data_IF_756256451482
#
_entry.id   IF_756256451482
#
_cell.length_a   1.000
_cell.length_b   1.000
_cell.length_c   1.000
_cell.angle_alpha   90.00
_cell.angle_beta   90.00
_cell.angle_gamma   90.00
#
_symmetry.space_group_name_H-M   'P 1'
#
loop_
_entity.id
_entity.type
_entity.pdbx_description
1 polymer ?
#
# COMPACT_ATOMS: atom_id res chain seq x y z
N UNK A 1 58.86 20.71 -63.30
CA UNK A 1 57.91 21.52 -62.41
C UNK A 1 56.79 21.09 -62.14
N UNK A 2 56.18 20.54 -60.73
CA UNK A 2 54.45 19.67 -60.29
C UNK A 2 54.04 18.50 -60.75
N UNK A 3 53.53 18.19 -59.92
CA UNK A 3 53.76 16.73 -59.49
C UNK A 3 51.83 16.41 -60.24
N UNK A 4 51.85 15.21 -60.50
CA UNK A 4 50.38 14.41 -60.53
C UNK A 4 50.02 14.54 -59.10
N UNK A 5 48.88 14.51 -58.60
CA UNK A 5 48.05 13.62 -57.48
C UNK A 5 47.34 12.69 -58.28
N UNK A 6 47.77 11.33 -57.64
CA UNK A 6 46.85 10.35 -57.52
C UNK A 6 46.49 10.21 -55.93
N UNK A 7 44.89 9.95 -55.84
CA UNK A 7 44.15 10.25 -55.13
C UNK A 7 43.79 8.35 -54.91
N UNK A 8 43.76 8.61 -53.57
CA UNK A 8 43.90 6.55 -53.76
C UNK A 8 43.03 6.32 -52.52
N UNK A 9 41.91 5.79 -53.22
CA UNK A 9 40.57 5.64 -52.36
C UNK A 9 40.80 3.70 -50.92
N UNK A 10 41.05 4.43 -50.03
CA UNK A 10 41.21 3.83 -49.04
C UNK A 10 39.53 3.26 -48.67
N UNK A 11 39.08 1.73 -48.48
CA UNK A 11 38.12 1.28 -48.52
C UNK A 11 38.45 0.96 -46.53
N UNK A 12 38.15 1.65 -45.48
CA UNK A 12 37.85 1.05 -44.31
C UNK A 12 37.07 -0.32 -44.16
N UNK A 13 37.05 -1.34 -43.99
CA UNK A 13 36.11 -2.39 -44.16
C UNK A 13 36.04 -2.56 -42.46
N UNK A 14 34.59 -1.71 -41.76
CA UNK A 14 34.53 -1.97 -40.29
C UNK A 14 33.66 -3.36 -39.77
N UNK A 15 35.04 -4.53 -39.50
CA UNK A 15 34.27 -5.43 -38.98
C UNK A 15 33.65 -5.00 -37.29
N UNK A 16 31.76 -5.55 -37.56
CA UNK A 16 30.83 -5.91 -36.71
C UNK A 16 31.56 -7.08 -35.99
N UNK A 17 32.34 -7.14 -34.54
CA UNK A 17 32.30 -7.88 -33.82
C UNK A 17 30.83 -7.73 -32.96
N UNK A 18 29.72 -8.71 -33.98
CA UNK A 18 28.19 -9.30 -32.87
C UNK A 18 29.23 -9.52 -31.88
N UNK A 19 29.09 -8.72 -30.45
CA UNK A 19 28.73 -9.09 -28.85
C UNK A 19 27.00 -9.19 -29.11
N UNK A 20 27.33 -10.70 -28.45
CA UNK A 20 25.91 -11.37 -27.65
C UNK A 20 25.54 -10.17 -26.73
N UNK A 21 24.58 -9.15 -26.70
CA UNK A 21 24.10 -8.59 -25.58
C UNK A 21 23.92 -9.65 -24.47
N UNK A 22 24.46 -9.81 -23.57
CA UNK A 22 24.19 -10.69 -22.11
C UNK A 22 22.59 -10.33 -22.24
N UNK A 23 21.63 -11.54 -21.68
CA UNK A 23 20.31 -11.53 -21.67
C UNK A 23 20.18 -10.97 -20.50
N UNK A 24 19.60 -9.79 -20.30
CA UNK A 24 18.94 -8.87 -19.23
C UNK A 24 18.69 -9.82 -18.32
N UNK A 25 19.64 -10.53 -17.14
CA UNK A 25 19.20 -11.49 -16.31
C UNK A 25 18.13 -10.54 -15.03
N UNK A 26 16.67 -11.11 -15.13
CA UNK A 26 15.66 -10.65 -14.32
C UNK A 26 16.54 -10.78 -12.95
N UNK A 27 16.97 -10.26 -12.47
CA UNK A 27 17.05 -10.05 -10.69
C UNK A 27 16.01 -10.83 -10.06
N UNK A 28 16.12 -11.67 -9.23
CA UNK A 28 15.45 -12.47 -8.19
C UNK A 28 15.40 -12.01 -7.02
N UNK A 29 14.76 -11.42 -6.78
CA UNK A 29 14.25 -10.65 -5.54
C UNK A 29 14.58 -10.98 -4.13
N UNK A 30 15.09 -10.94 -2.88
CA UNK A 30 15.45 -11.84 -2.28
C UNK A 30 16.61 -12.98 -2.26
N UNK A 31 17.11 -13.36 -3.90
CA UNK A 31 17.96 -13.69 -3.64
C UNK A 31 19.52 -12.59 -4.34
N UNK A 32 20.09 -12.75 -3.14
CA UNK A 32 20.75 -11.95 -2.60
C UNK A 32 22.77 -11.85 -2.66
N UNK A 33 22.66 -13.32 -2.41
CA UNK A 33 23.64 -13.71 -2.95
C UNK A 33 23.63 -14.31 -4.66
N UNK A 34 22.95 -14.26 -5.27
CA UNK A 34 22.64 -14.17 -6.79
C UNK A 34 23.13 -15.61 -7.32
N UNK A 35 22.41 -17.05 -6.42
CA UNK A 35 22.44 -18.26 -6.62
C UNK A 35 21.12 -18.83 -6.74
N UNK A 36 19.83 -17.75 -7.19
CA UNK A 36 18.78 -18.02 -8.11
C UNK A 36 17.92 -18.50 -6.77
N UNK A 37 18.17 -19.02 -5.60
CA UNK A 37 17.45 -19.58 -4.34
C UNK A 37 17.33 -18.16 -3.73
N UNK A 38 16.40 -18.31 -2.68
CA UNK A 38 15.90 -17.53 -1.42
C UNK A 38 15.66 -18.97 -0.09
N UNK A 39 16.89 -18.30 0.03
CA UNK A 39 17.11 -19.00 1.69
C UNK A 39 17.78 -18.29 2.69
N UNK A 40 18.60 -19.27 3.65
CA UNK A 40 18.78 -18.58 4.98
C UNK A 40 19.99 -17.85 4.44
N UNK A 41 21.31 -18.38 3.41
CA UNK A 41 22.26 -17.62 3.00
C UNK A 41 22.24 -16.25 2.64
N UNK A 42 21.04 -16.09 2.01
CA UNK A 42 21.06 -14.53 1.42
C UNK A 42 20.06 -13.17 2.96
N UNK A 43 19.97 -14.01 3.90
CA UNK A 43 19.54 -13.17 5.59
C UNK A 43 21.23 -12.78 5.93
N UNK A 44 22.22 -14.40 5.60
CA UNK A 44 23.44 -13.84 6.53
C UNK A 44 24.30 -13.38 5.25
N UNK A 45 23.71 -13.33 4.00
CA UNK A 45 24.61 -11.93 3.21
C UNK A 45 23.91 -10.61 3.66
N UNK A 46 23.29 -10.39 3.49
CA UNK A 46 22.48 -9.01 3.18
C UNK A 46 23.01 -8.92 4.95
N UNK A 47 23.04 -9.84 6.11
CA UNK A 47 23.63 -9.28 7.42
C UNK A 47 25.16 -8.62 7.43
N UNK A 48 25.81 -9.87 6.53
CA UNK A 48 27.90 -9.22 6.60
C UNK A 48 27.42 -7.57 5.75
N UNK A 49 26.59 -7.54 4.68
CA UNK A 49 26.88 -6.54 3.87
C UNK A 49 26.73 -5.50 4.64
N UNK A 50 25.62 -5.46 5.00
CA UNK A 50 25.14 -4.33 6.25
C UNK A 50 25.95 -3.62 7.73
N UNK A 51 26.66 -5.08 8.69
CA UNK A 51 26.69 -5.51 9.37
C UNK A 51 28.70 -5.43 9.91
N UNK A 52 28.98 -6.00 8.97
CA UNK A 52 30.31 -6.39 8.91
C UNK A 52 30.97 -6.64 7.82
N UNK A 53 31.05 -5.44 7.10
CA UNK A 53 31.70 -4.96 6.35
C UNK A 53 32.18 -6.47 5.17
N UNK A 54 30.85 -6.76 4.67
CA UNK A 54 31.08 -7.95 4.03
C UNK A 54 30.76 -7.67 2.53
N UNK A 55 31.10 -8.52 1.39
CA UNK A 55 30.63 -8.23 0.08
C UNK A 55 29.67 -7.37 -0.75
N UNK A 56 29.77 -6.38 -1.46
CA UNK A 56 28.77 -5.53 -1.92
C UNK A 56 27.29 -6.60 -2.64
N UNK A 57 26.42 -6.79 -2.29
CA UNK A 57 25.56 -7.82 -3.42
C UNK A 57 25.64 -7.40 -4.58
N UNK A 58 25.52 -8.81 -5.04
CA UNK A 58 25.64 -8.31 -6.92
C UNK A 58 24.79 -7.99 -7.79
N UNK A 59 23.87 -7.79 -7.21
CA UNK A 59 22.39 -6.94 -7.19
C UNK A 59 21.70 -6.43 -6.06
N UNK A 60 21.89 -5.12 -5.90
CA UNK A 60 21.27 -4.40 -5.18
C UNK A 60 19.83 -4.24 -4.84
N UNK A 61 19.36 -4.13 -5.91
CA UNK A 61 17.77 -4.08 -5.83
C UNK A 61 17.04 -5.42 -5.71
N UNK A 62 17.92 -6.59 -4.98
CA UNK A 62 17.42 -7.79 -4.75
C UNK A 62 17.64 -7.74 -3.12
N UNK A 63 18.03 -6.47 -2.73
CA UNK A 63 18.27 -6.46 -0.78
C UNK A 63 16.76 -6.15 -0.88
N UNK A 64 16.35 -5.38 -1.03
CA UNK A 64 15.11 -4.24 -0.89
C UNK A 64 13.78 -4.83 -1.14
N UNK A 65 14.11 -6.20 -0.14
CA UNK A 65 12.93 -6.95 -0.09
C UNK A 65 11.37 -7.13 0.01
N UNK A 66 11.29 -5.41 0.63
CA UNK A 66 9.90 -5.01 1.09
C UNK A 66 9.69 -3.65 0.29
N UNK A 67 10.20 -3.89 -0.87
CA UNK A 67 10.40 -2.84 -1.72
C UNK A 67 9.84 -1.04 -1.06
N UNK A 68 10.95 -0.67 -0.28
CA UNK A 68 10.47 0.29 0.90
C UNK A 68 11.88 1.21 0.57
N UNK A 69 12.49 1.00 -0.95
CA UNK A 69 13.85 2.00 -1.25
C UNK A 69 14.82 2.10 -0.56
N UNK A 70 14.90 1.39 0.79
CA UNK A 70 15.79 1.65 1.95
C UNK A 70 16.29 0.20 2.43
N UNK A 71 17.67 -0.02 2.12
CA UNK A 71 17.83 -1.40 2.66
C UNK A 71 18.41 -1.45 3.78
N UNK A 72 17.53 -2.65 4.98
CA UNK A 72 17.78 -1.89 6.64
C UNK A 72 17.34 -3.40 6.80
N UNK A 73 17.07 -3.22 8.12
CA UNK A 73 17.15 -4.41 9.40
C UNK A 73 15.74 -5.28 8.82
N UNK A 74 14.99 -4.34 8.40
CA UNK A 74 13.47 -5.00 7.98
C UNK A 74 13.32 -6.00 6.94
N UNK A 75 14.45 -5.05 5.68
CA UNK A 75 14.56 -6.47 4.89
C UNK A 75 15.24 -7.89 5.44
N UNK A 76 15.71 -7.95 6.34
CA UNK A 76 16.05 -9.15 7.20
C UNK A 76 15.37 -9.65 7.85
N UNK A 77 14.15 -9.16 8.86
CA UNK A 77 12.90 -9.67 9.71
C UNK A 77 11.98 -10.16 8.40
N UNK A 78 11.82 -9.12 7.37
CA UNK A 78 10.79 -9.66 6.26
C UNK A 78 11.30 -10.83 5.24
N UNK A 79 12.54 -11.53 5.26
CA UNK A 79 13.26 -12.50 4.39
C UNK A 79 13.20 -14.06 5.71
N UNK A 80 13.30 -13.60 7.02
CA UNK A 80 13.17 -14.33 8.02
C UNK A 80 11.55 -15.18 8.03
N UNK A 81 10.31 -13.66 7.92
CA UNK A 81 8.91 -14.01 8.04
C UNK A 81 8.77 -15.04 6.83
N UNK A 82 9.38 -14.66 5.49
CA UNK A 82 8.95 -15.45 4.03
C UNK A 82 9.32 -17.01 4.34
N UNK A 83 10.50 -16.75 4.81
CA UNK A 83 11.40 -18.35 4.90
C UNK A 83 10.74 -19.56 6.18
N UNK A 84 9.91 -18.53 7.46
CA UNK A 84 9.97 -19.66 9.06
C UNK A 84 8.76 -19.19 9.41
N UNK A 85 7.57 -18.30 8.43
CA UNK A 85 6.41 -17.89 9.31
C UNK A 85 5.17 -17.50 8.17
N UNK A 86 5.00 -18.13 7.23
CA UNK A 86 3.79 -17.75 6.16
C UNK A 86 4.19 -16.51 5.82
N UNK A 87 5.05 -15.61 5.54
CA UNK A 87 4.99 -14.31 4.88
C UNK A 87 5.25 -14.35 3.37
N UNK A 88 4.52 -13.24 3.21
CA UNK A 88 4.59 -12.91 1.89
C UNK A 88 5.76 -12.88 1.00
N UNK A 89 5.95 -13.71 -0.25
CA UNK A 89 6.95 -13.79 -1.36
C UNK A 89 7.85 -12.50 -1.40
N UNK A 90 8.94 -12.41 -0.96
CA UNK A 90 9.92 -11.01 -1.37
C UNK A 90 9.58 -10.69 -2.63
N UNK A 91 9.18 -9.73 -2.48
CA UNK A 91 9.01 -8.13 -4.52
C UNK A 91 7.84 -9.02 -4.76
N UNK A 92 7.09 -10.11 -4.51
CA UNK A 92 5.84 -10.25 -5.13
C UNK A 92 4.58 -10.01 -3.99
N UNK A 93 4.05 -9.26 -5.35
CA UNK A 93 2.94 -8.13 -4.72
C UNK A 93 2.99 -7.28 -3.51
N UNK A 94 3.40 -6.34 -3.84
CA UNK A 94 3.97 -5.45 -3.11
C UNK A 94 4.02 -4.05 -4.13
N UNK A 95 3.14 -3.53 -5.21
CA UNK A 95 2.35 -2.46 -5.78
C UNK A 95 1.09 -2.39 -5.45
N UNK A 96 0.46 -1.13 -4.72
CA UNK A 96 -0.98 -1.28 -5.12
C UNK A 96 -1.17 -1.03 -5.93
N UNK A 97 -1.78 -2.16 -6.35
CA UNK A 97 -2.55 -2.53 -8.03
C UNK A 97 -2.49 -0.90 -9.14
N UNK A 98 -2.23 -1.15 -10.03
CA UNK A 98 -1.92 -0.26 -11.28
C UNK A 98 -3.84 0.14 -11.45
N UNK A 99 -3.92 1.86 -11.16
CA UNK A 99 -5.05 2.04 -11.15
C UNK A 99 -5.86 2.01 -9.87
N UNK A 100 -5.56 1.50 -8.80
CA UNK A 100 -5.84 1.59 -7.33
C UNK A 100 -5.52 2.91 -6.84
N UNK A 101 -6.42 3.58 -6.31
CA UNK A 101 -5.52 5.54 -6.09
C UNK A 101 -6.45 5.83 -4.60
N UNK A 102 -7.58 4.82 -4.75
CA UNK A 102 -7.60 4.64 -2.49
C UNK A 102 -7.41 3.80 -2.31
N UNK A 103 -6.83 3.69 -0.79
CA UNK A 103 -6.21 2.39 0.11
C UNK A 103 -7.24 2.48 1.57
N UNK A 104 -6.65 3.85 2.17
CA UNK A 104 -7.75 4.07 3.16
C UNK A 104 -8.69 4.91 4.13
N UNK A 105 -9.70 4.98 4.84
CA UNK A 105 -10.79 5.85 5.04
C UNK A 105 -11.04 5.47 6.70
N UNK A 106 -11.70 7.07 7.11
CA UNK A 106 -12.11 7.35 8.48
C UNK A 106 -13.27 7.81 7.74
N UNK A 107 -14.24 7.32 8.09
CA UNK A 107 -15.26 8.13 7.73
C UNK A 107 -16.27 8.34 9.17
N UNK A 108 -17.02 9.87 9.40
CA UNK A 108 -17.92 9.94 10.36
C UNK A 108 -19.50 10.45 9.60
N UNK A 109 -20.21 9.69 9.61
CA UNK A 109 -21.41 9.98 9.25
C UNK A 109 -23.24 10.39 10.33
N UNK A 110 -23.27 11.44 10.38
CA UNK A 110 -24.43 11.69 10.92
C UNK A 110 -25.75 12.37 10.35
N UNK A 111 -27.10 11.80 10.91
CA UNK A 111 -28.10 12.36 10.28
C UNK A 111 -29.00 13.36 11.24
N UNK A 112 -28.58 13.24 12.68
CA UNK A 112 -28.89 14.15 13.76
C UNK A 112 -28.95 15.47 13.08
N UNK A 113 -30.00 16.27 12.98
CA UNK A 113 -29.94 17.68 12.35
C UNK A 113 -29.71 18.15 11.41
N UNK A 114 -30.05 16.80 10.62
CA UNK A 114 -29.67 17.14 9.06
C UNK A 114 -28.27 16.37 8.67
N UNK A 115 -27.80 16.08 7.31
CA UNK A 115 -26.55 15.18 6.78
C UNK A 115 -25.51 15.64 6.89
N UNK A 116 -24.63 15.15 7.71
CA UNK A 116 -23.36 15.66 7.91
C UNK A 116 -22.09 14.30 7.87
N UNK A 117 -21.93 14.64 6.84
CA UNK A 117 -20.34 13.41 6.39
C UNK A 117 -18.90 14.07 6.71
N UNK A 118 -18.18 13.82 6.99
CA UNK A 118 -16.62 13.97 7.27
C UNK A 118 -15.57 12.88 7.16
N UNK A 119 -14.39 13.26 6.58
CA UNK A 119 -13.43 11.85 7.05
C UNK A 119 -12.15 12.33 6.64
N UNK A 120 -11.08 11.62 6.36
CA UNK A 120 -10.19 11.58 5.74
C UNK A 120 -9.59 10.37 4.79
N UNK A 121 -9.17 10.38 3.83
CA UNK A 121 -9.09 9.28 3.10
C UNK A 121 -7.37 9.05 2.74
N UNK A 122 -6.43 8.27 2.69
CA UNK A 122 -5.07 7.91 1.78
C UNK A 122 -5.27 6.91 0.81
N UNK A 123 -4.56 8.01 -0.13
CA UNK A 123 -4.69 7.56 -1.54
C UNK A 123 -2.99 6.45 -1.68
N UNK A 124 -2.69 6.06 -2.98
CA UNK A 124 -2.10 5.20 -3.29
C UNK A 124 -0.71 5.71 -3.17
N UNK A 125 -0.54 7.20 -2.78
CA UNK A 125 1.00 7.98 -2.95
C UNK A 125 1.18 8.10 -1.78
N UNK A 126 -0.08 8.00 -0.77
CA UNK A 126 0.29 8.03 0.97
C UNK A 126 -0.22 9.32 1.08
N UNK A 127 -0.57 9.95 -0.02
CA UNK A 127 -1.30 11.54 0.48
C UNK A 127 -2.53 11.55 1.43
N UNK A 128 -2.67 12.31 2.24
CA UNK A 128 -3.57 12.43 3.25
C UNK A 128 -4.65 13.61 2.72
N UNK A 129 -5.60 13.44 2.89
CA UNK A 129 -6.77 14.51 2.43
C UNK A 129 -7.91 14.39 3.48
N UNK A 130 -8.75 15.20 3.87
CA UNK A 130 -9.89 15.69 4.89
C UNK A 130 -11.18 15.97 3.56
N UNK A 131 -11.71 15.64 3.52
CA UNK A 131 -13.25 15.44 2.77
C UNK A 131 -14.54 15.72 3.89
N UNK A 132 -15.21 16.76 3.26
CA UNK A 132 -16.86 17.16 3.91
C UNK A 132 -17.68 17.53 2.93
N UNK A 133 -19.07 17.16 4.00
CA UNK A 133 -20.31 17.22 3.53
C UNK A 133 -20.98 17.90 4.75
N UNK A 134 -21.44 18.89 4.12
CA UNK A 134 -22.67 19.90 5.11
C UNK A 134 -23.86 19.68 4.75
N UNK A 135 -24.71 20.26 6.34
CA UNK A 135 -25.58 20.47 6.06
C UNK A 135 -26.39 20.71 4.29
N UNK A 136 -26.13 21.51 3.48
CA UNK A 136 -26.43 22.12 2.46
C UNK A 136 -26.55 21.31 1.03
N UNK A 137 -25.65 20.30 1.46
CA UNK A 137 -24.67 19.48 0.60
C UNK A 137 -25.83 18.19 0.08
N UNK A 138 -25.53 18.53 -1.26
CA UNK A 138 -26.45 16.75 -1.75
C UNK A 138 -25.15 15.94 -1.24
N UNK A 139 -26.69 14.75 -0.55
CA UNK A 139 -25.86 13.35 0.32
C UNK A 139 -24.89 12.67 -0.91
N UNK A 140 -24.01 12.19 -0.52
CA UNK A 140 -23.30 11.37 -1.26
C UNK A 140 -24.19 10.04 -1.03
N UNK A 141 -24.63 9.64 -2.22
CA UNK A 141 -25.86 8.38 -2.52
C UNK A 141 -25.12 7.77 -3.23
N UNK A 142 -24.16 7.31 -3.76
CA UNK A 142 -23.91 6.65 -5.50
C UNK A 142 -23.27 5.14 -5.00
N UNK A 143 -23.67 4.20 -4.26
CA UNK A 143 -23.14 2.86 -3.96
C UNK A 143 -24.61 2.31 -4.52
N UNK A 144 -24.86 1.76 -5.92
CA UNK A 144 -25.84 1.11 -6.57
C UNK A 144 -25.06 0.08 -6.23
N UNK A 145 -25.44 -1.26 -5.36
CA UNK A 145 -25.24 -2.55 -5.10
C UNK A 145 -23.92 -2.59 -4.83
N UNK A 146 -23.41 -1.75 -4.48
CA UNK A 146 -21.64 -1.90 -3.24
C UNK A 146 -20.82 -2.55 -3.97
N UNK A 147 -20.90 -2.50 -5.35
CA UNK A 147 -19.65 -2.09 -5.95
C UNK A 147 -19.45 -0.36 -6.23
N UNK A 148 -18.24 0.00 -6.09
CA UNK A 148 -18.07 1.14 -5.84
C UNK A 148 -16.30 1.34 -7.20
N UNK A 149 -17.02 2.28 -7.99
CA UNK A 149 -16.19 3.30 -9.48
C UNK A 149 -14.98 4.26 -8.54
N UNK A 150 -14.19 4.22 -8.99
CA UNK A 150 -13.33 5.47 -8.94
C UNK A 150 -13.83 6.61 -8.88
N UNK A 151 -14.45 6.71 -10.15
CA UNK A 151 -15.63 8.08 -10.14
C UNK A 151 -16.17 8.08 -9.07
N UNK A 152 -17.39 7.30 -8.44
CA UNK A 152 -18.01 7.27 -6.70
C UNK A 152 -17.25 7.89 -5.77
N UNK A 153 -15.79 7.16 -6.07
CA UNK A 153 -15.42 7.64 -4.88
C UNK A 153 -14.31 9.07 -4.97
N UNK A 154 -14.18 9.11 -6.64
CA UNK A 154 -13.59 10.30 -6.97
C UNK A 154 -15.01 11.89 -6.20
N UNK A 155 -15.71 11.37 -6.55
CA UNK A 155 -17.19 12.64 -6.38
C UNK A 155 -17.61 12.15 -4.98
N UNK A 156 -16.99 11.34 -3.89
CA UNK A 156 -17.29 11.27 -3.02
C UNK A 156 -15.54 12.53 -2.16
N UNK A 157 -14.53 12.14 -2.62
CA UNK A 157 -13.36 12.62 -1.50
C UNK A 157 -13.05 13.59 -2.13
N UNK A 158 -13.02 14.43 -3.33
CA UNK A 158 -13.36 15.55 -3.89
C UNK A 158 -13.84 16.79 -3.68
N UNK A 159 -14.70 16.62 -2.88
CA UNK A 159 -16.09 17.22 -2.05
C UNK A 159 -15.67 18.00 -0.69
N UNK A 160 -15.45 19.58 -0.62
CA UNK A 160 -14.46 20.23 0.20
C UNK A 160 -13.40 19.51 0.40
N UNK A 161 -12.50 19.02 -0.47
CA UNK A 161 -11.26 18.08 0.02
C UNK A 161 -10.41 19.22 0.02
N UNK A 162 -9.29 18.95 1.66
CA UNK A 162 -7.94 19.60 1.67
C UNK A 162 -6.97 18.84 2.07
N UNK A 163 -5.76 18.62 1.41
CA UNK A 163 -4.90 17.89 1.88
C UNK A 163 -4.32 18.19 3.10
N UNK A 164 -3.78 17.01 3.97
CA UNK A 164 -3.49 17.40 5.44
C UNK A 164 -2.11 17.04 5.17
N UNK A 165 -1.64 15.97 4.38
CA UNK A 165 -0.22 15.83 4.81
C UNK A 165 0.25 13.96 4.09
N UNK A 166 1.13 14.03 4.43
CA UNK A 166 1.52 12.72 4.00
C UNK A 166 2.23 11.59 4.77
N UNK A 167 2.08 10.22 4.39
CA UNK A 167 2.69 8.93 5.15
C UNK A 167 3.75 8.76 4.12
N UNK A 168 4.96 8.31 4.99
CA UNK A 168 6.20 7.98 3.82
C UNK A 168 5.19 6.08 3.38
N UNK A 169 5.47 6.15 2.02
CA UNK A 169 5.47 4.76 1.54
C UNK A 169 5.70 3.42 2.28
N UNK A 170 7.08 3.28 2.75
CA UNK A 170 7.41 1.81 3.41
C UNK A 170 6.40 1.79 4.32
N UNK A 171 5.32 3.11 5.35
CA UNK A 171 4.42 2.82 6.06
C UNK A 171 3.01 2.43 5.51
N UNK A 172 2.78 3.33 4.44
CA UNK A 172 1.92 2.82 3.32
C UNK A 172 1.67 1.29 3.02
N UNK A 173 2.75 1.13 2.46
CA UNK A 173 2.77 -0.47 2.05
C UNK A 173 2.53 -1.53 3.22
N UNK A 174 3.25 -1.19 4.48
CA UNK A 174 3.40 -2.01 5.56
C UNK A 174 1.62 -2.30 6.22
N UNK A 175 0.75 -1.68 5.99
CA UNK A 175 -0.67 -1.84 6.51
C UNK A 175 -1.29 -1.90 5.06
N UNK A 176 -1.08 -1.36 3.72
CA UNK A 176 -1.77 -1.83 2.88
C UNK A 176 -1.88 -3.46 2.23
N UNK A 177 -0.45 -4.12 2.89
CA UNK A 177 -0.34 -5.88 3.09
C UNK A 177 -1.47 -6.43 4.17
N UNK A 178 -2.10 -5.65 4.90
CA UNK A 178 -2.70 -6.66 5.89
C UNK A 178 -3.97 -6.44 5.31
N UNK A 179 -4.19 -5.44 4.38
CA UNK A 179 -6.21 -5.39 3.75
C UNK A 179 -6.65 -6.56 2.88
N UNK A 180 -5.99 -7.31 2.30
CA UNK A 180 -6.73 -8.69 1.76
C UNK A 180 -6.63 -9.51 2.75
N UNK A 181 -6.25 -10.41 3.71
CA UNK A 181 -6.01 -10.90 5.11
C UNK A 181 -7.49 -9.97 6.51
N UNK A 182 -7.11 -8.96 6.04
CA UNK A 182 -8.76 -7.85 6.84
C UNK A 182 -10.04 -8.25 6.16
N UNK A 183 -10.07 -8.32 4.83
CA UNK A 183 -11.10 -9.02 4.15
C UNK A 183 -11.84 -10.35 3.75
N UNK A 184 -10.44 -10.89 4.03
CA UNK A 184 -11.11 -12.77 4.73
C UNK A 184 -12.27 -12.40 5.97
N UNK A 185 -11.72 -11.48 7.07
CA UNK A 185 -12.16 -11.53 8.39
C UNK A 185 -13.57 -11.97 8.76
N UNK A 186 -14.23 -12.47 9.38
CA UNK A 186 -15.70 -12.54 9.55
C UNK A 186 -15.74 -11.33 10.64
N UNK A 187 -17.32 -10.67 10.26
CA UNK A 187 -17.36 -9.41 11.45
C UNK A 187 -18.47 -10.38 12.47
N UNK A 188 -18.38 -9.22 13.43
CA UNK A 188 -18.89 -9.72 14.65
C UNK A 188 -20.46 -9.27 14.50
N UNK A 189 -21.37 -9.95 15.02
CA UNK A 189 -22.40 -9.32 14.95
C UNK A 189 -22.50 -7.93 15.49
N UNK A 190 -23.25 -6.88 14.56
CA UNK A 190 -23.77 -5.36 14.79
C UNK A 190 -24.56 -5.57 16.44
N UNK A 191 -24.18 -4.77 17.37
CA UNK A 191 -24.52 -4.44 18.46
C UNK A 191 -25.05 -2.78 18.59
N UNK A 192 -25.74 -2.11 19.73
CA UNK A 192 -26.31 -0.69 20.00
C UNK A 192 -25.35 -0.38 20.88
N UNK A 193 -24.70 0.72 20.63
CA UNK A 193 -23.55 1.18 21.31
C UNK A 193 -24.04 2.47 22.49
N UNK A 194 -24.35 3.56 21.18
CA UNK A 194 -24.89 4.95 21.83
C UNK A 194 -26.11 5.22 20.66
N UNK A 195 -26.56 6.46 21.78
CA UNK A 195 -27.86 7.00 20.97
C UNK A 195 -27.44 8.33 20.46
N UNK A 196 -27.98 8.72 18.83
CA UNK A 196 -27.35 9.91 18.40
C UNK A 196 -26.37 10.48 18.53
N UNK A 197 -25.57 9.65 18.06
CA UNK A 197 -23.81 9.83 18.14
C UNK A 197 -23.62 9.92 16.33
N UNK A 198 -23.99 9.13 16.08
CA UNK A 198 -23.91 9.13 14.83
C UNK A 198 -22.54 7.94 14.85
N UNK A 199 -22.11 7.54 13.59
CA UNK A 199 -21.52 6.51 13.17
C UNK A 199 -19.74 7.14 12.51
N UNK A 200 -19.16 6.32 13.19
CA UNK A 200 -17.83 6.25 12.67
C UNK A 200 -17.43 5.07 12.10
N UNK A 201 -16.63 4.62 11.31
CA UNK A 201 -16.21 3.53 10.36
C UNK A 201 -14.96 3.83 9.83
N UNK A 202 -13.73 2.91 10.26
CA UNK A 202 -12.26 2.80 10.08
C UNK A 202 -12.78 1.73 8.78
N UNK A 203 -12.54 1.81 7.51
CA UNK A 203 -12.28 1.10 6.29
C UNK A 203 -10.88 1.35 5.30
N UNK A 204 -10.57 -0.08 4.68
CA UNK A 204 -9.62 -0.13 3.51
C UNK A 204 -11.15 -0.62 2.23
N UNK A 205 -10.19 -0.05 1.17
CA UNK A 205 -10.61 -0.88 -0.24
C UNK A 205 -9.59 -1.96 -0.78
N UNK A 206 -10.19 -2.73 -1.17
CA UNK A 206 -9.17 -4.18 -2.08
C UNK A 206 -10.24 -3.52 -3.50
N UNK A 207 -9.21 -3.31 -5.02
CA UNK A 207 -9.17 -3.27 -6.32
C UNK A 207 -9.36 -4.12 -6.58
N UNK A 208 -10.37 -4.77 -7.62
CA UNK A 208 -10.54 -5.41 -8.77
C UNK A 208 -9.33 -4.55 -10.52
N UNK A 209 -8.10 -4.97 -10.28
CA UNK A 209 -7.63 -4.64 -11.65
C UNK A 209 -8.58 -4.62 -12.87
N UNK A 210 -9.39 -5.96 -12.91
CA UNK A 210 -9.90 -6.68 -14.96
C UNK A 210 -11.09 -5.64 -14.99
N UNK A 211 -11.61 -4.45 -13.66
CA UNK A 211 -13.06 -4.12 -13.48
C UNK A 211 -12.81 -2.76 -13.20
N UNK A 212 -11.69 -2.27 -12.78
CA UNK A 212 -11.58 -1.03 -11.97
C UNK A 212 -12.72 -0.87 -10.97
N UNK A 213 -12.92 -2.05 -9.94
CA UNK A 213 -13.99 -2.07 -8.97
C UNK A 213 -13.47 -1.99 -7.78
N UNK A 214 -13.91 -1.30 -6.46
CA UNK A 214 -13.24 -1.17 -5.50
C UNK A 214 -14.28 -1.55 -4.52
N UNK A 215 -14.08 -2.71 -3.78
CA UNK A 215 -14.77 -2.96 -2.54
C UNK A 215 -14.27 -2.94 -1.62
N UNK A 216 -15.53 -2.54 -0.57
CA UNK A 216 -14.69 -1.81 0.81
C UNK A 216 -15.04 -2.83 1.76
N UNK A 217 -13.36 -2.96 2.71
CA UNK A 217 -13.77 -4.16 4.28
C UNK A 217 -13.71 -3.16 5.14
N UNK A 218 -14.05 -2.92 5.56
CA UNK A 218 -14.78 -2.45 7.29
C UNK A 218 -13.38 -3.15 8.03
N UNK A 219 -12.59 -2.17 9.10
CA UNK A 219 -12.06 -2.35 9.98
C UNK A 219 -12.69 -2.33 11.38
N UNK A 220 -13.23 -1.64 11.56
CA UNK A 220 -14.07 -1.07 12.53
C UNK A 220 -15.15 -0.36 12.42
N UNK A 221 -16.13 -0.10 13.28
CA UNK A 221 -17.81 0.89 13.32
C UNK A 221 -17.84 1.02 14.75
N UNK A 222 -18.13 2.28 14.95
CA UNK A 222 -18.17 2.54 16.61
C UNK A 222 -19.67 4.08 16.54
N UNK A 223 -20.30 4.02 17.30
CA UNK A 223 -21.38 4.97 17.23
C UNK A 223 -22.89 4.53 17.79
N UNK A 224 -23.72 4.84 17.27
CA UNK A 224 -25.19 4.56 17.23
C UNK A 224 -25.34 2.36 17.30
N UNK A 225 -24.03 2.49 15.96
CA UNK A 225 -23.93 0.83 15.94
C UNK A 225 -22.29 0.36 16.46
N UNK A 226 -22.07 -0.34 16.59
CA UNK A 226 -20.80 -1.05 17.06
C UNK A 226 -20.56 -2.40 16.23
N UNK A 227 -19.34 -3.04 15.52
CA UNK A 227 -19.24 -3.75 15.02
C UNK A 227 -17.92 -3.85 14.16
N UNK A 228 -17.13 -4.86 14.98
CA UNK A 228 -15.75 -4.66 14.12
C UNK A 228 -15.37 -6.27 13.26
N UNK A 229 -14.43 -6.01 12.95
CA UNK A 229 -13.85 -7.13 11.90
C UNK A 229 -12.78 -7.73 13.11
N UNK A 230 -12.71 -8.94 12.86
CA UNK A 230 -12.60 -10.27 14.25
C UNK A 230 -11.03 -10.57 13.27
N UNK A 231 -10.63 -10.32 12.40
CA UNK A 231 -9.06 -10.60 11.59
C UNK A 231 -8.21 -9.80 12.43
N UNK A 232 -6.95 -10.42 12.68
CA UNK A 232 -6.43 -9.73 13.58
C UNK A 232 -5.72 -8.68 12.99
N UNK A 233 -5.22 -8.71 11.66
CA UNK A 233 -4.95 -7.72 10.14
C UNK A 233 -5.89 -6.69 10.32
N UNK A 234 -7.14 -6.43 10.48
CA UNK A 234 -8.11 -5.40 10.88
C UNK A 234 -7.81 -4.93 12.15
N UNK A 235 -7.53 -5.72 13.05
CA UNK A 235 -6.81 -4.89 14.48
C UNK A 235 -6.04 -3.95 13.96
N UNK A 236 -4.84 -4.82 13.93
CA UNK A 236 -3.57 -3.73 13.69
C UNK A 236 -3.90 -2.34 12.59
N UNK A 237 -4.88 -2.62 11.11
CA UNK A 237 -5.20 -1.61 10.42
C UNK A 237 -5.65 -0.48 11.33
N UNK A 238 -7.06 -0.77 12.31
CA UNK A 238 -7.58 0.05 12.82
C UNK A 238 -6.85 0.97 13.85
N UNK A 239 -6.26 -0.08 15.06
CA UNK A 239 -5.02 0.90 15.95
C UNK A 239 -4.18 2.12 15.51
N UNK A 240 -3.46 1.65 13.87
CA UNK A 240 -2.70 2.88 13.20
C UNK A 240 -3.52 3.64 12.63
N UNK A 241 -4.82 3.71 11.89
CA UNK A 241 -5.73 4.51 11.51
C UNK A 241 -6.11 5.37 12.67
N UNK A 242 -6.55 5.04 14.02
CA UNK A 242 -7.16 6.17 14.62
C UNK A 242 -6.22 6.57 15.56
N UNK A 243 -4.84 5.96 15.80
CA UNK A 243 -3.82 6.30 17.09
C UNK A 243 -3.03 7.55 15.81
N UNK A 244 -2.49 7.49 14.68
CA UNK A 244 -1.79 7.85 13.93
C UNK A 244 -1.99 9.34 12.92
N UNK A 245 -3.43 8.28 12.50
CA UNK A 245 -3.70 9.15 11.08
C UNK A 245 -5.14 9.81 11.90
N UNK A 246 -6.09 9.95 12.46
CA UNK A 246 -6.90 10.36 13.22
C UNK A 246 -6.38 11.25 14.63
N UNK A 247 -5.86 10.71 15.25
CA UNK A 247 -4.73 11.48 16.16
C UNK A 247 -5.14 11.32 17.76
N UNK A 248 -6.66 9.95 17.93
CA UNK A 248 -7.21 9.61 18.68
C UNK A 248 -6.86 8.86 19.96
N UNK A 249 -6.87 8.36 20.97
CA UNK A 249 -6.44 7.15 21.83
C UNK A 249 -7.28 6.27 21.42
N UNK A 250 -6.85 5.05 21.32
CA UNK A 250 -7.70 3.69 21.56
C UNK A 250 -8.36 3.38 22.89
N UNK A 251 -7.88 3.95 23.52
CA UNK A 251 -8.32 3.83 25.14
C UNK A 251 -9.24 4.78 25.52
N UNK A 252 -9.69 5.53 24.38
CA UNK A 252 -10.65 6.82 25.00
C UNK A 252 -11.98 6.56 23.96
N UNK A 253 -11.71 5.02 23.00
CA UNK A 253 -13.06 4.81 22.54
C UNK A 253 -14.56 4.89 23.21
N UNK A 254 -15.56 5.74 23.16
CA UNK A 254 -16.55 5.36 23.51
C UNK A 254 -17.61 5.20 22.22
N UNK A 255 -18.76 4.43 22.88
CA UNK A 255 -19.84 4.03 21.64
C UNK A 255 -19.01 2.64 20.96
N UNK A 256 -17.83 2.16 21.20
CA UNK A 256 -17.14 0.62 20.75
C UNK A 256 -17.94 -0.09 20.72
N UNK A 257 -17.29 -1.01 20.28
CA UNK A 257 -17.77 -2.66 20.42
C UNK A 257 -17.31 -3.33 21.80
N UNK A 258 -18.25 -3.60 22.81
CA UNK A 258 -17.79 -3.98 24.23
C UNK A 258 -17.01 -5.27 23.83
N UNK A 259 -16.00 -5.23 24.93
CA UNK A 259 -15.46 -6.49 25.16
C UNK A 259 -15.61 -8.05 25.37
#
# INVERSE_FOLDING_TARGET
MSKSKFILFIIIAIFFVSGSIPANASVRCGDIDGNDEINLLDITFLIKYMYKNGETPQDMAACDVDLTGKINILDISYLIRYLYSEGPQPCKGQSIPEGQKYIFEIEYINWAWGYRLEGRVIDYKGDIYDYSYGHNDTPWDTAQSGILTESDLDAKFDHNQVFVGTIPRDTLLKYFYLVEAAGEGPYSPVVNACFDFGTLTVRAYQYESATGAYNSVMMYMMGDFARKNLSPAAEIIFDWMYEDIFGESIDNIVCGYPE
#
